data_IF_863011937033
#
_entry.id   IF_863011937033
#
_cell.length_a   1.000
_cell.length_b   1.000
_cell.length_c   1.000
_cell.angle_alpha   90.00
_cell.angle_beta   90.00
_cell.angle_gamma   90.00
#
_symmetry.space_group_name_H-M   'P 1'
#
loop_
_entity.id
_entity.type
_entity.pdbx_description
1 polymer ?
#
# COMPACT_ATOMS: atom_id res chain seq x y z
N UNK A 1 -20.39 20.32 23.44
CA UNK A 1 -20.11 20.38 21.76
C UNK A 1 -19.07 20.16 21.73
N UNK A 2 -18.17 20.57 21.85
CA UNK A 2 -16.83 20.60 21.61
C UNK A 2 -16.71 19.23 21.56
N UNK A 3 -16.42 18.27 22.11
CA UNK A 3 -16.52 17.10 22.74
C UNK A 3 -17.03 16.21 20.95
N UNK A 4 -18.15 16.66 20.26
CA UNK A 4 -18.45 15.87 19.21
C UNK A 4 -17.52 16.21 18.23
N UNK A 5 -16.83 17.49 17.90
CA UNK A 5 -16.04 17.37 16.98
C UNK A 5 -15.01 16.61 16.83
N UNK A 6 -13.92 16.43 18.19
CA UNK A 6 -13.15 15.14 18.18
C UNK A 6 -13.56 14.16 17.81
N UNK A 7 -14.57 13.57 18.25
CA UNK A 7 -15.51 11.82 17.31
C UNK A 7 -15.83 12.06 16.19
N UNK A 8 -15.64 13.02 15.55
CA UNK A 8 -15.77 13.21 13.82
C UNK A 8 -14.32 13.26 12.96
N UNK A 9 -12.97 13.85 13.76
CA UNK A 9 -12.13 13.42 13.47
C UNK A 9 -11.58 12.63 13.56
N UNK A 10 -11.50 11.31 14.92
CA UNK A 10 -11.19 10.10 15.02
C UNK A 10 -11.48 9.37 13.88
N UNK A 11 -13.33 9.71 13.24
CA UNK A 11 -13.80 8.34 12.18
C UNK A 11 -13.23 8.70 11.23
N UNK A 12 -12.42 9.77 10.99
CA UNK A 12 -11.77 9.97 9.43
C UNK A 12 -10.88 9.45 9.56
N UNK A 13 -9.94 9.03 10.66
CA UNK A 13 -8.56 8.47 10.73
C UNK A 13 -8.64 7.15 10.40
N UNK A 14 -9.94 6.62 10.43
CA UNK A 14 -10.10 5.29 10.53
C UNK A 14 -10.13 4.72 9.07
N UNK A 15 -10.84 5.58 8.64
CA UNK A 15 -10.77 5.67 6.90
C UNK A 15 -9.37 5.57 6.66
N UNK A 16 -8.67 6.48 6.68
CA UNK A 16 -7.44 6.17 5.89
C UNK A 16 -6.09 5.08 6.19
N UNK A 17 -6.98 3.89 6.86
CA UNK A 17 -5.94 3.33 6.75
C UNK A 17 -6.12 1.78 5.96
N UNK A 18 -6.76 1.38 4.57
CA UNK A 18 -7.09 1.09 4.14
C UNK A 18 -6.67 0.91 2.77
N UNK A 19 -5.24 0.05 2.75
CA UNK A 19 -4.66 0.32 1.27
C UNK A 19 -4.56 -0.76 0.80
N UNK A 20 -5.26 -2.12 0.16
CA UNK A 20 -4.75 -3.13 -0.04
C UNK A 20 -5.09 -3.60 -1.44
N UNK A 21 -5.88 -2.93 -2.16
CA UNK A 21 -6.20 -2.84 -4.06
C UNK A 21 -5.22 -1.27 -3.85
N UNK A 22 -4.20 -1.78 -5.13
CA UNK A 22 -3.49 -1.10 -5.60
C UNK A 22 -3.47 -1.11 -7.42
N UNK A 23 -3.43 0.13 -7.55
CA UNK A 23 -3.66 0.82 -9.12
C UNK A 23 -1.90 0.98 -9.41
N UNK A 24 -1.47 0.41 -10.26
CA UNK A 24 -0.18 0.75 -11.07
C UNK A 24 -0.73 2.20 -12.08
N UNK A 25 0.07 3.06 -11.24
CA UNK A 25 0.24 4.67 -12.58
C UNK A 25 1.64 4.38 -13.01
N UNK A 26 1.36 5.18 -14.45
CA UNK A 26 2.65 5.30 -15.09
C UNK A 26 3.31 7.11 -14.98
N UNK A 27 2.64 7.56 -13.70
CA UNK A 27 2.89 9.15 -13.20
C UNK A 27 2.79 9.24 -11.90
N UNK A 28 4.61 9.72 -11.68
CA UNK A 28 4.57 9.53 -10.51
C UNK A 28 3.70 10.62 -9.76
N UNK A 29 3.16 12.09 -10.68
CA UNK A 29 2.93 12.99 -9.92
C UNK A 29 1.18 12.69 -9.33
N UNK A 30 0.85 11.44 -9.96
CA UNK A 30 -0.40 11.06 -9.16
C UNK A 30 -0.45 9.84 -8.44
N UNK A 31 0.71 9.43 -7.88
CA UNK A 31 1.38 8.05 -7.12
C UNK A 31 0.91 8.24 -5.72
N UNK A 32 0.10 8.06 -5.13
CA UNK A 32 0.79 8.14 -3.58
C UNK A 32 1.35 7.42 -3.06
N UNK A 33 1.70 6.52 -3.45
CA UNK A 33 3.65 5.86 -2.66
C UNK A 33 4.28 5.51 -3.68
N UNK A 34 5.31 6.04 -4.01
CA UNK A 34 6.46 5.88 -4.80
C UNK A 34 7.32 4.70 -4.15
N UNK A 35 7.28 3.77 -5.11
CA UNK A 35 7.61 2.25 -4.49
C UNK A 35 9.29 2.42 -5.34
N UNK A 36 10.19 1.53 -4.92
CA UNK A 36 11.26 0.62 -5.13
C UNK A 36 11.52 -0.56 -4.43
N UNK A 37 11.38 -1.87 -5.75
CA UNK A 37 11.40 -2.98 -5.54
C UNK A 37 12.87 -3.12 -5.36
N UNK A 38 12.85 -3.83 -3.84
CA UNK A 38 14.43 -4.24 -3.65
C UNK A 38 13.83 -5.55 -3.76
N UNK A 39 15.76 -6.40 -3.48
CA UNK A 39 15.88 -7.55 -4.03
C UNK A 39 16.21 -8.45 -2.36
N UNK A 40 16.40 -7.48 -1.63
CA UNK A 40 16.68 -7.82 0.18
C UNK A 40 15.54 -7.27 0.84
N UNK A 41 14.88 -8.51 1.50
CA UNK A 41 14.22 -8.37 2.30
C UNK A 41 14.21 -7.48 3.46
N UNK A 42 15.75 -7.90 4.23
CA UNK A 42 15.88 -6.59 5.43
C UNK A 42 16.13 -5.48 5.09
N UNK A 43 16.31 -5.12 4.04
CA UNK A 43 16.05 -3.83 3.23
C UNK A 43 14.48 -3.07 3.46
N UNK A 44 13.98 -3.94 3.18
CA UNK A 44 12.45 -3.20 2.59
C UNK A 44 11.63 -2.95 3.57
N UNK A 45 10.84 -1.85 3.54
CA UNK A 45 9.45 -1.46 4.66
C UNK A 45 8.26 -1.95 4.57
N UNK A 46 8.10 -2.78 3.60
CA UNK A 46 6.92 -3.71 3.63
C UNK A 46 7.26 -5.16 2.74
N UNK A 47 6.99 -5.88 3.49
CA UNK A 47 7.00 -7.66 2.64
C UNK A 47 5.62 -7.87 2.18
N UNK A 48 5.51 -7.63 0.41
CA UNK A 48 4.26 -8.14 -0.31
C UNK A 48 3.94 -9.37 -0.77
N UNK A 49 3.19 -9.64 -0.27
CA UNK A 49 2.27 -11.12 -1.31
C UNK A 49 1.21 -10.13 -1.85
N UNK A 50 1.58 -10.59 -3.43
CA UNK A 50 0.50 -10.77 -4.86
C UNK A 50 -0.64 -11.48 -4.50
N UNK A 51 -1.61 -10.98 -4.19
CA UNK A 51 -2.86 -12.19 -4.43
C UNK A 51 -3.43 -11.77 -5.45
N UNK A 52 -4.79 -12.74 -6.12
CA UNK A 52 -5.50 -13.02 -7.50
C UNK A 52 -6.61 -12.54 -6.96
N UNK A 53 -6.82 -12.94 -5.67
CA UNK A 53 -8.32 -12.76 -4.92
C UNK A 53 -8.57 -11.37 -4.29
N UNK A 54 -9.00 -10.52 -4.91
CA UNK A 54 -9.46 -9.45 -4.10
C UNK A 54 -10.19 -9.61 -2.74
N UNK A 55 -10.55 -10.51 -2.37
CA UNK A 55 -11.18 -11.14 -0.89
C UNK A 55 -10.49 -11.39 0.23
N UNK A 56 -9.10 -11.65 -0.31
CA UNK A 56 -7.86 -11.74 0.47
C UNK A 56 -6.89 -10.29 1.04
N UNK A 57 -7.52 -9.03 0.25
CA UNK A 57 -7.00 -7.96 0.44
C UNK A 57 -7.38 -7.13 1.64
N UNK A 58 -6.69 -7.53 2.51
CA UNK A 58 -6.78 -6.49 4.02
C UNK A 58 -5.69 -5.53 4.14
N UNK A 59 -6.39 -4.72 5.34
CA UNK A 59 -5.47 -3.81 5.75
C UNK A 59 -3.97 -4.18 6.23
N UNK A 60 -2.75 -3.19 6.45
CA UNK A 60 -1.60 -3.55 6.70
C UNK A 60 -1.29 -5.00 6.84
N UNK A 61 -2.00 -5.95 6.17
CA UNK A 61 -1.36 -7.43 5.86
C UNK A 61 -0.07 -7.57 5.02
N UNK A 62 -0.26 -6.66 4.21
CA UNK A 62 1.14 -6.62 3.10
C UNK A 62 0.40 -7.80 1.61
N UNK A 63 -0.73 -7.94 1.80
CA UNK A 63 -1.48 -8.53 0.61
C UNK A 63 -2.17 -7.83 -0.32
N UNK A 64 -0.97 -7.63 -1.16
CA UNK A 64 -2.07 -6.81 -2.26
C UNK A 64 -2.86 -6.85 -3.67
N UNK A 65 -4.01 -6.47 -3.75
CA UNK A 65 -4.38 -6.91 -4.83
C UNK A 65 -4.61 -6.18 -6.27
N UNK A 66 -3.99 -6.38 -7.38
CA UNK A 66 -3.41 -5.04 -8.05
C UNK A 66 -4.70 -5.48 -9.05
N UNK A 67 -5.76 -3.69 -8.99
CA UNK A 67 -6.63 -3.53 -9.84
C UNK A 67 -6.45 -2.89 -10.85
N UNK A 68 -7.46 -2.88 -11.77
CA UNK A 68 -7.29 -2.44 -13.32
C UNK A 68 -7.99 -1.30 -13.37
N UNK A 69 -8.39 -0.82 -12.25
CA UNK A 69 -9.71 0.31 -11.98
C UNK A 69 -8.90 1.02 -10.91
N UNK A 70 -8.20 2.65 -11.38
CA UNK A 70 -8.06 3.57 -10.65
C UNK A 70 -9.04 4.14 -10.08
N UNK A 71 -10.36 4.33 -10.46
CA UNK A 71 -11.22 4.22 -9.04
C UNK A 71 -11.28 3.62 -8.01
N UNK A 72 -11.50 2.54 -8.19
CA UNK A 72 -11.25 1.42 -6.83
C UNK A 72 -10.20 0.99 -5.82
N UNK A 73 -8.78 1.39 -6.15
CA UNK A 73 -7.90 1.52 -5.78
C UNK A 73 -7.38 2.28 -4.68
N UNK A 74 -7.17 1.29 -3.49
CA UNK A 74 -6.51 2.42 -2.35
C UNK A 74 -5.66 3.24 -2.55
N UNK A 75 -4.47 2.44 -2.85
CA UNK A 75 -3.20 3.36 -3.43
C UNK A 75 -2.47 3.08 -4.78
N UNK A 76 -2.70 4.14 -5.60
CA UNK A 76 -1.69 4.71 -6.86
C UNK A 76 -0.62 4.33 -6.55
N UNK A 77 0.21 3.39 -6.93
CA UNK A 77 1.73 3.37 -7.06
C UNK A 77 2.57 3.53 -7.89
N UNK A 78 3.65 3.72 -8.47
CA UNK A 78 4.15 4.36 -8.94
C UNK A 78 5.86 3.99 -8.75
N UNK A 79 6.88 3.20 -9.80
CA UNK A 79 7.36 2.28 -9.57
C UNK A 79 8.82 2.80 -10.05
N UNK A 80 9.97 3.36 -8.85
CA UNK A 80 11.00 3.84 -9.39
C UNK A 80 12.55 3.25 -9.56
N UNK A 81 12.81 3.44 -10.02
CA UNK A 81 14.67 2.73 -10.60
C UNK A 81 15.50 3.11 -9.15
N UNK A 82 15.07 4.54 -8.70
CA UNK A 82 15.58 4.96 -7.96
C UNK A 82 15.70 5.21 -6.22
N UNK A 83 16.47 4.16 -5.83
CA UNK A 83 15.97 3.97 -4.27
C UNK A 83 15.72 5.51 -3.35
N UNK A 84 16.68 6.52 -4.02
CA UNK A 84 16.78 7.34 -2.98
C UNK A 84 15.08 8.79 -3.26
N UNK A 85 14.39 8.02 -4.40
CA UNK A 85 13.11 9.14 -4.69
C UNK A 85 11.90 7.95 -3.98
N UNK A 86 12.63 7.01 -3.62
CA UNK A 86 11.34 6.45 -2.63
C UNK A 86 10.51 6.34 -1.26
N UNK A 87 9.73 6.47 -1.71
CA UNK A 87 9.03 6.90 -0.36
C UNK A 87 8.72 4.92 0.52
N UNK A 88 8.53 4.43 0.00
CA UNK A 88 8.32 2.88 0.69
C UNK A 88 9.23 2.07 -0.27
N UNK A 89 10.14 1.26 0.13
CA UNK A 89 10.84 -0.08 -0.09
C UNK A 89 10.37 -1.47 -0.09
N UNK A 90 9.77 -1.83 -0.81
CA UNK A 90 9.14 -3.21 -0.79
C UNK A 90 9.91 -4.73 -1.39
N UNK A 91 9.76 -5.31 -0.56
CA UNK A 91 10.26 -6.92 -1.36
C UNK A 91 8.52 -7.56 -1.55
N UNK A 92 8.75 -8.01 -2.72
CA UNK A 92 7.90 -9.18 -3.11
C UNK A 92 8.26 -10.58 -2.61
N UNK A 93 7.47 -11.32 -1.64
CA UNK A 93 7.66 -12.42 -2.05
C UNK A 93 6.27 -13.70 -2.15
N UNK A 94 6.88 -14.97 -2.01
CA UNK A 94 6.49 -15.87 -2.47
C UNK A 94 5.18 -16.73 -1.62
N UNK A 95 5.23 -16.39 -0.35
CA UNK A 95 4.51 -16.68 0.92
C UNK A 95 3.92 -15.87 1.63
N UNK A 96 2.44 -16.71 1.45
CA UNK A 96 1.35 -15.08 2.15
C UNK A 96 1.67 -14.94 3.56
N UNK A 97 2.34 -15.75 4.44
CA UNK A 97 2.47 -15.88 5.79
C UNK A 97 3.76 -15.06 6.10
N UNK A 98 4.58 -14.26 5.35
CA UNK A 98 5.49 -13.76 5.54
C UNK A 98 5.26 -12.27 4.93
N UNK A 99 3.87 -11.81 4.44
CA UNK A 99 3.59 -10.81 4.15
C UNK A 99 3.37 -9.51 5.36
N UNK A 100 3.91 -8.32 5.27
CA UNK A 100 3.51 -7.50 6.40
C UNK A 100 4.14 -6.50 6.37
N UNK A 101 4.00 -5.39 7.40
CA UNK A 101 5.23 -4.35 7.38
C UNK A 101 6.31 -4.72 8.31
N UNK A 102 7.06 -4.08 8.66
CA UNK A 102 8.44 -4.41 8.96
C UNK A 102 8.39 -2.92 10.19
#
# INVERSE_FOLDING_TARGET
MKNLFALTLMVFFSVSLKAQKVFKTSYKSEADKIIYVTEYKSEADMIVYETKYKSEAKPYSGIWFWTEYKSEADWKVFFTKYKSEANLKVYFTKFKSEAGMK
#
